data_IF_315570115546
#
_entry.id   IF_315570115546
#
_cell.length_a   1.000
_cell.length_b   1.000
_cell.length_c   1.000
_cell.angle_alpha   90.00
_cell.angle_beta   90.00
_cell.angle_gamma   90.00
#
_symmetry.space_group_name_H-M   'P 1'
#
loop_
_entity.id
_entity.type
_entity.pdbx_description
1 polymer ?
#
# COMPACT_ATOMS: atom_id res chain seq x y z
N UNK A 1 -1.63 -20.23 2.25
CA UNK A 1 -2.08 -18.72 1.89
C UNK A 1 -3.39 -19.08 2.16
N UNK A 2 -4.35 -17.66 2.74
CA UNK A 2 -5.65 -17.52 2.91
C UNK A 2 -5.75 -17.08 1.52
N UNK A 3 -6.61 -17.50 0.31
CA UNK A 3 -7.35 -16.92 -0.76
C UNK A 3 -7.62 -15.79 -0.62
N UNK A 4 -7.79 -14.45 -0.65
CA UNK A 4 -7.91 -13.08 -1.05
C UNK A 4 -8.59 -13.33 -2.09
N UNK A 5 -9.89 -12.76 -1.92
CA UNK A 5 -11.03 -12.08 -3.09
C UNK A 5 -10.06 -11.41 -4.29
N UNK A 6 -10.47 -11.32 -5.58
CA UNK A 6 -10.11 -11.05 -6.65
C UNK A 6 -10.08 -9.47 -6.48
N UNK A 7 -11.26 -8.92 -5.67
CA UNK A 7 -11.64 -7.72 -5.57
C UNK A 7 -10.91 -6.94 -3.99
N UNK A 8 -10.19 -7.85 -3.45
CA UNK A 8 -9.53 -7.22 -2.48
C UNK A 8 -8.37 -5.95 -2.79
N UNK A 9 -8.29 -5.01 -3.00
CA UNK A 9 -6.68 -3.60 -3.07
C UNK A 9 -6.34 -4.09 -2.26
N UNK A 10 -5.57 -5.37 -2.07
CA UNK A 10 -4.36 -5.43 -1.19
C UNK A 10 -3.22 -4.54 -0.97
N UNK A 11 -2.68 -4.44 -2.19
CA UNK A 11 -1.60 -2.92 -2.94
C UNK A 11 -1.64 -1.72 -1.75
N UNK A 12 -2.84 -1.48 -1.05
CA UNK A 12 -2.84 -0.10 -0.72
C UNK A 12 -2.63 -0.63 0.84
N UNK A 13 -2.11 -1.86 1.24
CA UNK A 13 -1.65 -2.13 2.45
C UNK A 13 -0.30 -1.74 2.73
N UNK A 14 0.33 -0.90 3.23
CA UNK A 14 2.13 -0.84 3.21
C UNK A 14 2.30 -0.70 4.85
N UNK A 15 3.59 -0.62 4.98
CA UNK A 15 4.18 -0.45 6.20
C UNK A 15 3.87 0.51 7.02
N UNK A 16 4.34 0.70 7.95
CA UNK A 16 4.35 2.14 8.75
C UNK A 16 5.34 3.04 8.64
N UNK A 17 6.13 2.53 8.01
CA UNK A 17 7.55 3.72 7.70
C UNK A 17 7.44 4.01 6.38
N UNK A 18 6.08 3.89 5.68
CA UNK A 18 5.52 4.10 4.21
C UNK A 18 6.09 3.58 2.86
N UNK A 19 6.96 2.23 3.70
CA UNK A 19 7.44 1.07 2.33
C UNK A 19 6.28 0.28 2.24
N UNK A 20 7.02 -0.25 0.60
CA UNK A 20 6.19 -1.62 0.50
C UNK A 20 7.26 -2.41 1.00
N UNK A 21 6.63 -3.44 1.23
CA UNK A 21 7.38 -4.54 2.18
C UNK A 21 7.52 -5.78 0.57
N UNK A 22 8.67 -5.71 0.55
CA UNK A 22 9.60 -6.98 -0.21
C UNK A 22 9.92 -7.95 0.69
N UNK A 23 8.36 -8.73 -0.08
CA UNK A 23 8.40 -10.55 0.53
C UNK A 23 9.02 -11.33 -0.48
N UNK A 24 10.24 -12.43 0.07
CA UNK A 24 10.46 -13.16 -1.11
C UNK A 24 9.63 -14.16 -1.90
N UNK A 25 9.25 -13.91 -2.87
CA UNK A 25 8.14 -14.87 -3.67
C UNK A 25 7.24 -13.83 -4.53
N UNK A 26 7.79 -12.99 -5.11
CA UNK A 26 7.15 -11.97 -6.22
C UNK A 26 6.17 -11.02 -6.23
N UNK A 27 5.58 -10.65 -4.74
CA UNK A 27 4.40 -9.69 -4.42
C UNK A 27 5.08 -8.45 -4.68
N UNK A 28 6.40 -8.27 -4.25
CA UNK A 28 7.01 -6.59 -3.77
C UNK A 28 6.59 -5.75 -4.94
N UNK A 29 6.97 -5.80 -6.21
CA UNK A 29 7.49 -4.88 -7.50
C UNK A 29 5.87 -4.53 -8.02
N UNK A 30 5.10 -5.60 -8.18
CA UNK A 30 3.52 -5.43 -8.37
C UNK A 30 3.15 -4.05 -7.78
N UNK A 31 3.32 -4.34 -6.31
CA UNK A 31 2.77 -3.34 -5.55
C UNK A 31 2.84 -2.14 -5.54
N UNK A 32 3.89 -1.81 -6.25
CA UNK A 32 4.59 -0.27 -6.13
C UNK A 32 3.82 0.41 -7.20
N UNK A 33 4.08 -0.72 -8.32
CA UNK A 33 3.55 -0.42 -10.12
C UNK A 33 1.81 0.18 -9.64
N UNK A 34 1.41 -0.62 -8.88
CA UNK A 34 -0.14 -0.52 -8.64
C UNK A 34 -0.13 0.53 -7.69
N UNK A 35 0.45 1.18 -7.01
CA UNK A 35 0.30 2.56 -6.12
C UNK A 35 0.53 3.37 -6.81
N UNK A 36 1.65 3.73 -8.00
CA UNK A 36 2.22 4.47 -8.93
C UNK A 36 1.04 5.05 -9.95
N UNK A 37 0.11 3.48 -10.52
CA UNK A 37 -0.79 3.66 -11.28
C UNK A 37 -2.18 4.59 -10.39
N UNK A 38 -2.38 3.91 -9.55
CA UNK A 38 -3.43 4.91 -8.50
C UNK A 38 -2.90 6.65 -8.27
N UNK A 39 -1.33 6.71 -8.40
CA UNK A 39 -1.17 8.54 -8.39
C UNK A 39 -0.66 8.29 -7.31
N UNK A 40 -0.08 7.42 -6.30
CA UNK A 40 0.69 7.71 -4.75
C UNK A 40 1.93 7.72 -5.48
N UNK A 41 2.89 8.94 -4.94
CA UNK A 41 4.31 9.53 -5.47
C UNK A 41 5.19 8.60 -3.89
N UNK A 42 6.17 8.29 -4.60
CA UNK A 42 7.60 7.28 -4.07
C UNK A 42 8.53 8.54 -3.43
N UNK A 43 9.03 8.87 -2.66
CA UNK A 43 10.31 9.97 -2.43
C UNK A 43 11.42 8.85 -2.73
N UNK A 44 12.49 10.00 -2.89
CA UNK A 44 14.00 9.18 -3.15
C UNK A 44 14.42 8.09 -2.45
N UNK A 45 14.04 7.62 -0.92
CA UNK A 45 14.01 6.74 -0.65
C UNK A 45 12.78 5.55 -0.26
N UNK A 46 12.29 5.19 -1.48
CA UNK A 46 10.94 4.28 -1.81
C UNK A 46 10.08 4.41 -0.76
N UNK A 47 9.93 5.82 0.06
CA UNK A 47 8.49 5.59 0.71
C UNK A 47 7.33 6.38 0.49
N UNK A 48 6.44 6.41 0.05
CA UNK A 48 5.04 7.52 0.49
C UNK A 48 4.79 8.27 1.90
N UNK A 49 4.59 9.51 1.75
CA UNK A 49 3.71 10.41 2.75
C UNK A 49 2.48 9.83 3.42
N UNK A 50 2.49 9.07 4.65
CA UNK A 50 1.31 8.66 5.15
C UNK A 50 0.49 9.65 5.40
N UNK A 51 1.12 11.06 5.60
CA UNK A 51 0.23 12.56 5.71
C UNK A 51 -0.79 12.76 4.79
N UNK A 52 -0.65 11.98 3.95
CA UNK A 52 -1.18 12.76 2.16
C UNK A 52 -2.10 11.36 1.87
N UNK A 53 -1.59 10.39 2.29
CA UNK A 53 -2.57 9.03 1.73
C UNK A 53 -2.50 8.34 2.60
N UNK A 54 -2.45 8.46 3.92
CA UNK A 54 -2.97 7.39 5.25
C UNK A 54 -4.35 7.18 5.19
N UNK A 55 -5.33 6.05 5.31
CA UNK A 55 -6.80 6.50 5.78
C UNK A 55 -6.92 6.35 7.54
N UNK A 56 -7.47 7.78 7.16
CA UNK A 56 -8.11 8.39 9.07
C UNK A 56 -8.44 7.09 9.29
N UNK A 57 -8.91 6.23 8.94
CA UNK A 57 -10.29 5.00 9.25
C UNK A 57 -11.83 5.69 8.81
N UNK A 58 -12.47 4.83 9.48
CA UNK A 58 -14.06 5.30 9.63
C UNK A 58 -14.28 6.39 10.60
N UNK A 59 -15.25 7.31 10.82
CA UNK A 59 -15.42 7.95 11.10
C UNK A 59 -16.06 7.48 12.70
N UNK A 60 -15.45 8.51 13.95
CA UNK A 60 -15.90 7.18 15.23
C UNK A 60 -16.68 7.66 16.17
N UNK A 61 -17.68 7.56 15.05
CA UNK A 61 -19.57 7.89 15.64
C UNK A 61 -19.93 7.39 14.59
N UNK A 62 -19.85 5.59 14.48
CA UNK A 62 -21.57 5.06 13.65
C UNK A 62 -22.31 4.30 15.11
#
# INVERSE_FOLDING_TARGET
MAACPQDVPWQRVINSQGKVSLRPGGGGSNQRELLEAEGVIFDERDRVDLKIYAWDGPPKNL
#
